data_IF_232883977797
#
_entry.id   IF_232883977797
#
_cell.length_a   1.000
_cell.length_b   1.000
_cell.length_c   1.000
_cell.angle_alpha   90.00
_cell.angle_beta   90.00
_cell.angle_gamma   90.00
#
_symmetry.space_group_name_H-M   'P 1'
#
loop_
_entity.id
_entity.type
_entity.pdbx_description
1 polymer ?
#
# COMPACT_ATOMS: atom_id res chain seq x y z
N UNK A 1 26.08 -5.56 1.52
CA UNK A 1 24.74 -4.79 1.16
C UNK A 1 24.55 -3.25 1.61
N UNK A 2 24.41 -2.29 1.34
CA UNK A 2 24.24 -1.05 2.41
C UNK A 2 23.21 -0.83 3.46
N UNK A 3 22.58 -0.74 4.41
CA UNK A 3 21.14 -0.47 5.00
C UNK A 3 20.36 0.24 4.37
N UNK A 4 21.05 1.43 3.40
CA UNK A 4 20.44 2.61 2.79
C UNK A 4 19.67 1.34 1.83
N UNK A 5 20.46 0.53 0.91
CA UNK A 5 19.73 -0.25 -0.11
C UNK A 5 18.66 -1.21 -0.20
N UNK A 6 18.63 -1.69 1.39
CA UNK A 6 18.14 -2.43 2.14
C UNK A 6 16.80 -1.69 2.34
N UNK A 7 16.51 -0.65 2.72
CA UNK A 7 15.15 0.37 3.23
C UNK A 7 14.99 0.24 2.27
N UNK A 8 15.59 1.21 0.85
CA UNK A 8 14.98 1.06 -0.30
C UNK A 8 14.18 0.31 -0.94
N UNK A 9 14.77 -1.55 -1.18
CA UNK A 9 13.95 -2.36 -1.61
C UNK A 9 12.49 -2.79 -1.19
N UNK A 10 12.88 -2.76 0.37
CA UNK A 10 11.63 -2.86 1.61
C UNK A 10 10.75 -2.01 1.43
N UNK A 11 11.09 -0.83 1.08
CA UNK A 11 9.92 0.46 0.56
C UNK A 11 9.38 -0.02 -0.53
N UNK A 12 10.10 -0.57 -1.93
CA UNK A 12 9.94 -0.66 -2.87
C UNK A 12 8.87 -1.49 -2.77
N UNK A 13 8.99 -2.66 -2.01
CA UNK A 13 8.10 -3.94 -2.25
C UNK A 13 6.75 -3.56 -1.69
N UNK A 14 6.88 -2.86 -0.52
CA UNK A 14 5.66 -2.68 0.04
C UNK A 14 4.62 -1.55 -0.23
N UNK A 15 5.37 -0.21 -1.23
CA UNK A 15 4.71 0.29 -2.05
C UNK A 15 3.69 -0.35 -2.86
N UNK A 16 4.39 -1.48 -3.54
CA UNK A 16 3.82 -2.59 -4.85
C UNK A 16 2.83 -3.26 -3.98
N UNK A 17 3.40 -3.90 -2.73
CA UNK A 17 2.21 -4.54 -2.04
C UNK A 17 1.17 -3.96 -1.78
N UNK A 18 1.27 -2.99 -0.98
CA UNK A 18 0.30 -1.79 -1.01
C UNK A 18 -1.00 -1.68 -1.97
N UNK A 19 -0.33 -1.47 -3.04
CA UNK A 19 -1.32 -1.40 -4.39
C UNK A 19 -1.81 -2.85 -4.70
N UNK A 20 -1.21 -3.95 -4.57
CA UNK A 20 -1.61 -5.06 -5.31
C UNK A 20 -3.08 -5.59 -4.31
N UNK A 21 -2.51 -5.10 -2.58
CA UNK A 21 -3.58 -5.23 -1.53
C UNK A 21 -5.00 -4.35 -1.71
N UNK A 22 -4.99 -3.03 -1.87
CA UNK A 22 -6.00 -1.82 -1.88
C UNK A 22 -6.80 -2.74 -3.65
N UNK A 23 -5.86 -3.61 -4.21
CA UNK A 23 -6.53 -2.89 -5.76
C UNK A 23 -7.26 -4.43 -5.70
N UNK A 24 -6.86 -5.43 -5.26
CA UNK A 24 -7.91 -6.81 -5.14
C UNK A 24 -8.76 -6.45 -4.12
N UNK A 25 -9.05 -6.01 -3.35
CA UNK A 25 -9.75 -5.48 -2.11
C UNK A 25 -11.01 -4.76 -2.82
N UNK A 26 -10.48 -4.03 -3.40
CA UNK A 26 -11.47 -3.25 -4.13
C UNK A 26 -12.27 -4.51 -5.21
N UNK A 27 -11.37 -5.19 -6.05
CA UNK A 27 -12.11 -5.65 -7.13
C UNK A 27 -12.98 -7.07 -6.49
N UNK A 28 -12.32 -7.65 -5.64
CA UNK A 28 -13.33 -8.85 -4.61
C UNK A 28 -14.69 -7.81 -3.97
N UNK A 29 -14.53 -6.57 -3.38
CA UNK A 29 -15.76 -5.79 -3.10
C UNK A 29 -16.58 -5.42 -4.33
N UNK A 30 -16.29 -5.20 -5.77
CA UNK A 30 -17.03 -4.44 -7.07
C UNK A 30 -17.64 -5.36 -7.22
N UNK A 31 -16.65 -7.10 -7.45
CA UNK A 31 -17.53 -8.22 -7.88
C UNK A 31 -18.05 -9.22 -7.19
N UNK A 32 -17.71 -9.59 -5.91
CA UNK A 32 -18.60 -10.08 -4.85
C UNK A 32 -19.57 -9.68 -3.95
N UNK A 33 -19.57 -8.18 -4.17
CA UNK A 33 -20.49 -7.22 -3.38
C UNK A 33 -21.62 -8.21 -2.71
N UNK A 34 -22.42 -9.01 -3.68
CA UNK A 34 -23.91 -9.61 -2.97
C UNK A 34 -23.97 -10.57 -2.86
N UNK A 35 -23.00 -11.70 -2.91
CA UNK A 35 -22.39 -12.72 -2.38
C UNK A 35 -21.76 -12.59 -0.70
N UNK A 36 -21.06 -11.78 -0.37
CA UNK A 36 -20.10 -11.27 0.87
C UNK A 36 -21.45 -11.72 1.70
N UNK A 37 -21.06 -11.77 3.33
CA UNK A 37 -21.84 -11.38 4.21
C UNK A 37 -21.02 -9.96 4.36
N UNK A 38 -22.31 -9.68 5.33
CA UNK A 38 -21.53 -7.74 5.86
C UNK A 38 -20.48 -7.74 6.48
N UNK A 39 -20.22 -8.84 7.08
CA UNK A 39 -19.15 -8.40 7.62
C UNK A 39 -17.81 -8.70 6.60
N UNK A 40 -17.71 -9.59 5.78
CA UNK A 40 -16.94 -10.00 4.58
C UNK A 40 -16.49 -8.42 3.42
N UNK A 41 -17.91 -7.60 3.52
CA UNK A 41 -17.41 -6.50 3.33
C UNK A 41 -16.62 -5.62 4.03
N UNK A 42 -17.40 -5.43 5.16
CA UNK A 42 -16.36 -4.78 6.43
C UNK A 42 -14.84 -4.50 6.26
N UNK A 43 -14.46 -6.51 6.25
CA UNK A 43 -12.84 -6.54 6.56
C UNK A 43 -12.49 -5.84 5.39
N UNK A 44 -12.93 -6.60 4.01
CA UNK A 44 -12.22 -5.82 2.42
C UNK A 44 -12.11 -4.38 2.52
N UNK A 45 -13.26 -3.39 3.28
CA UNK A 45 -13.14 -2.10 3.72
C UNK A 45 -11.45 -1.79 4.41
N UNK A 46 -11.24 -2.37 5.69
CA UNK A 46 -9.97 -2.06 6.23
C UNK A 46 -9.28 -2.45 5.13
N UNK A 47 -8.98 -3.60 4.91
CA UNK A 47 -8.00 -3.92 3.82
C UNK A 47 -7.40 -2.86 2.47
N UNK A 48 -8.61 -2.19 2.38
CA UNK A 48 -8.86 -0.79 1.22
C UNK A 48 -8.15 0.22 2.11
N UNK A 49 -8.56 0.66 3.08
CA UNK A 49 -8.28 2.10 3.95
C UNK A 49 -6.62 1.40 4.41
N UNK A 50 -6.27 -0.11 4.83
CA UNK A 50 -4.95 -0.15 5.14
C UNK A 50 -3.75 0.01 4.07
N UNK A 51 -4.37 -0.55 2.81
CA UNK A 51 -3.68 -0.41 1.42
C UNK A 51 -3.46 0.88 1.07
N UNK A 52 -4.75 1.82 1.38
CA UNK A 52 -4.50 3.17 1.58
C UNK A 52 -3.61 4.15 1.78
N UNK A 53 -3.73 3.54 3.28
CA UNK A 53 -2.85 4.24 4.42
C UNK A 53 -1.07 4.21 3.70
N UNK A 54 -1.01 2.67 3.55
CA UNK A 54 0.42 2.03 3.53
C UNK A 54 1.08 2.96 2.43
N UNK A 55 0.00 2.79 1.20
CA UNK A 55 0.41 3.47 -0.22
C UNK A 55 0.69 5.32 0.27
N UNK A 56 0.16 5.69 0.92
CA UNK A 56 0.56 7.50 1.53
C UNK A 56 1.70 7.43 2.28
N UNK A 57 2.11 6.11 3.18
CA UNK A 57 3.32 6.45 4.12
C UNK A 57 4.28 6.04 2.96
N UNK A 58 4.14 5.13 2.10
CA UNK A 58 5.23 5.09 1.07
C UNK A 58 5.83 6.02 -0.03
N UNK A 59 4.46 6.78 -0.06
CA UNK A 59 4.93 8.35 -1.29
C UNK A 59 5.62 9.03 -0.41
N UNK A 60 5.11 9.07 0.58
CA UNK A 60 5.76 10.37 1.86
C UNK A 60 6.93 10.22 1.77
N UNK A 61 7.64 8.47 2.34
CA UNK A 61 8.80 7.89 2.43
C UNK A 61 9.72 8.35 1.00
N UNK A 62 9.02 8.03 -0.37
CA UNK A 62 10.17 8.30 -1.55
C UNK A 62 10.22 9.86 -1.29
N UNK A 63 9.03 10.56 -1.10
CA UNK A 63 9.73 12.02 -1.48
C UNK A 63 10.58 12.44 -0.23
N UNK A 64 10.67 12.30 0.94
CA UNK A 64 11.22 12.33 1.83
C UNK A 64 13.20 11.85 1.56
N UNK A 65 12.89 11.03 0.59
CA UNK A 65 14.16 10.30 0.39
C UNK A 65 14.70 10.97 -0.85
N UNK A 66 14.09 11.49 -1.95
CA UNK A 66 14.48 12.20 -3.10
C UNK A 66 14.44 13.78 -3.11
N UNK A 67 14.15 14.24 -1.58
CA UNK A 67 14.55 15.75 -0.62
C UNK A 67 16.06 15.80 -0.80
N UNK A 68 16.08 14.70 0.38
CA UNK A 68 17.82 14.14 1.20
C UNK A 68 18.23 14.44 -0.22
N UNK A 69 18.28 13.95 -1.21
CA UNK A 69 18.98 13.61 -2.42
C UNK A 69 19.43 14.64 -3.60
N UNK A 70 18.30 15.94 -3.66
CA UNK A 70 18.29 16.87 -4.36
C UNK A 70 18.91 17.89 -3.61
N UNK A 71 18.80 18.16 -2.35
CA UNK A 71 19.70 19.15 -1.41
C UNK A 71 20.94 18.84 -0.79
N UNK A 72 21.41 17.93 -1.57
CA UNK A 72 23.21 17.75 -1.41
C UNK A 72 23.59 18.03 -2.90
#
# INVERSE_FOLDING_TARGET
MSMMLLVMIVMVIAVFGSIILAGVAIWALATKKETLPQWGKIVLWLFVVLGAVLLITGIISVFAFLSKFIMW
#
